data_IF_651129077228
#
_entry.id   IF_651129077228
#
_cell.length_a   1.000
_cell.length_b   1.000
_cell.length_c   1.000
_cell.angle_alpha   90.00
_cell.angle_beta   90.00
_cell.angle_gamma   90.00
#
_symmetry.space_group_name_H-M   'P 1'
#
loop_
_entity.id
_entity.type
_entity.pdbx_description
1 polymer ?
#
# COMPACT_ATOMS: atom_id res chain seq x y z
N UNK A 1 2.84 17.54 11.16
CA UNK A 1 3.94 17.47 11.11
C UNK A 1 4.88 16.74 11.00
N UNK A 2 6.10 16.89 10.13
CA UNK A 2 6.73 15.96 9.88
C UNK A 2 8.01 15.73 10.87
N UNK A 3 8.07 14.13 11.27
CA UNK A 3 9.60 13.55 11.66
C UNK A 3 9.97 12.89 11.06
N UNK A 4 11.20 13.28 11.14
CA UNK A 4 12.07 12.21 10.85
C UNK A 4 11.96 10.79 11.19
N UNK A 5 12.10 9.68 10.47
CA UNK A 5 12.13 8.25 11.41
C UNK A 5 12.95 7.82 12.58
N UNK A 6 14.02 8.47 12.49
CA UNK A 6 15.11 8.21 13.26
C UNK A 6 14.99 9.40 14.66
N UNK A 7 14.41 10.23 14.17
CA UNK A 7 13.95 11.52 15.29
C UNK A 7 12.83 10.37 16.01
N UNK A 8 11.84 10.44 15.83
CA UNK A 8 10.52 9.57 16.19
C UNK A 8 11.46 8.55 17.58
N UNK A 9 11.89 7.66 16.65
CA UNK A 9 12.86 6.29 17.95
C UNK A 9 13.50 6.67 18.33
N UNK A 10 14.18 8.34 19.28
CA UNK A 10 15.15 9.23 19.39
C UNK A 10 16.68 8.60 19.38
N UNK A 11 16.57 7.71 18.01
CA UNK A 11 18.30 7.75 17.35
C UNK A 11 18.64 8.42 16.76
N UNK A 12 18.14 9.56 16.10
CA UNK A 12 18.52 10.84 15.51
C UNK A 12 18.95 12.25 15.50
N UNK A 13 19.88 12.49 15.01
CA UNK A 13 20.02 14.24 15.53
C UNK A 13 19.30 14.92 14.62
N UNK A 14 18.32 14.88 13.50
CA UNK A 14 17.30 15.47 12.88
C UNK A 14 16.22 16.32 14.15
N UNK A 15 15.95 17.24 13.98
CA UNK A 15 14.95 17.72 14.84
C UNK A 15 13.39 17.52 14.09
N UNK A 16 12.47 17.09 15.19
CA UNK A 16 11.30 17.23 14.61
C UNK A 16 10.83 18.57 14.28
N UNK A 17 10.09 18.95 13.18
CA UNK A 17 9.69 20.49 13.36
C UNK A 17 8.06 20.50 13.34
N UNK A 18 7.46 21.60 13.48
CA UNK A 18 6.43 21.88 13.74
C UNK A 18 6.16 22.30 11.88
N UNK A 19 4.43 22.50 11.41
CA UNK A 19 4.50 22.81 10.08
C UNK A 19 4.59 24.04 9.54
N UNK A 20 5.19 24.77 10.77
CA UNK A 20 5.97 26.48 10.00
C UNK A 20 7.21 25.71 10.11
N UNK A 21 7.77 24.77 10.05
CA UNK A 21 9.50 24.35 10.49
C UNK A 21 9.50 24.76 11.15
N UNK A 22 9.33 25.40 12.71
CA UNK A 22 10.10 25.25 13.35
C UNK A 22 10.49 24.32 14.52
N UNK A 23 11.97 24.04 15.04
CA UNK A 23 12.27 22.87 15.39
C UNK A 23 11.55 22.61 16.85
N UNK A 24 11.17 21.35 17.47
CA UNK A 24 10.70 20.81 18.39
C UNK A 24 11.62 20.25 19.55
N UNK A 25 11.63 20.52 20.81
CA UNK A 25 12.42 19.90 21.74
C UNK A 25 12.01 18.21 21.83
N UNK A 26 12.75 17.19 22.11
CA UNK A 26 12.66 16.36 22.51
C UNK A 26 11.51 15.39 23.39
N UNK A 27 11.89 16.42 24.89
CA UNK A 27 10.60 16.27 25.09
C UNK A 27 8.67 16.80 25.63
N UNK A 28 8.50 17.63 23.92
CA UNK A 28 8.29 18.10 23.77
C UNK A 28 6.99 17.08 22.73
N UNK A 29 8.20 16.81 21.58
CA UNK A 29 7.48 15.62 20.73
C UNK A 29 7.42 14.05 21.55
N UNK A 30 8.04 13.93 22.23
CA UNK A 30 7.64 12.81 23.13
C UNK A 30 6.04 12.76 23.98
N UNK A 31 5.96 13.96 24.47
CA UNK A 31 4.24 14.39 25.03
C UNK A 31 3.54 14.40 24.22
N UNK A 32 3.78 14.97 22.96
CA UNK A 32 2.88 14.94 21.64
C UNK A 32 3.04 13.66 20.89
N UNK A 33 3.59 12.62 21.47
CA UNK A 33 3.49 11.34 20.65
C UNK A 33 2.57 10.73 21.20
N UNK A 34 2.76 10.71 22.79
CA UNK A 34 1.84 10.04 23.78
C UNK A 34 -0.02 9.83 23.40
N UNK A 35 -0.33 10.81 22.68
CA UNK A 35 -1.57 11.15 22.27
C UNK A 35 -1.56 11.31 21.05
N UNK A 36 -0.59 11.21 19.72
CA UNK A 36 -1.13 11.73 18.63
C UNK A 36 -1.10 10.06 17.66
N UNK A 37 -2.07 10.12 16.56
CA UNK A 37 -2.02 9.49 15.89
C UNK A 37 -0.84 9.77 14.43
N UNK A 38 -0.10 8.72 14.86
CA UNK A 38 1.42 8.70 13.98
C UNK A 38 1.42 7.80 12.23
N UNK A 39 1.25 8.74 11.44
CA UNK A 39 0.83 8.35 10.13
C UNK A 39 2.46 8.24 9.24
N UNK A 40 2.62 7.09 8.73
CA UNK A 40 4.45 6.91 8.08
C UNK A 40 3.45 6.79 6.97
N UNK A 41 4.60 7.92 6.59
CA UNK A 41 4.90 8.36 4.87
C UNK A 41 6.64 8.14 4.52
N UNK A 42 5.96 6.95 3.33
CA UNK A 42 7.49 6.62 2.77
C UNK A 42 7.45 7.53 1.45
N UNK A 43 8.75 7.93 1.06
CA UNK A 43 8.67 8.59 -0.17
C UNK A 43 9.62 7.34 -0.60
N UNK A 44 9.73 8.02 -2.00
CA UNK A 44 10.78 6.94 -3.41
C UNK A 44 11.74 7.84 -3.12
N UNK A 45 13.49 7.32 -3.73
CA UNK A 45 14.29 8.10 -4.36
C UNK A 45 14.06 9.50 -4.56
N UNK A 46 13.12 10.15 -5.57
CA UNK A 46 12.67 11.29 -5.81
C UNK A 46 11.86 12.20 -4.99
N UNK A 47 11.27 11.60 -2.89
CA UNK A 47 10.59 12.53 -2.54
C UNK A 47 9.27 12.23 -2.60
N UNK A 48 8.51 10.97 -3.57
CA UNK A 48 7.58 10.83 -3.93
C UNK A 48 7.11 9.87 -3.40
N UNK A 49 5.74 10.14 -2.22
CA UNK A 49 4.68 9.44 -1.10
C UNK A 49 4.42 7.87 -1.72
N UNK A 50 4.84 6.89 -1.27
CA UNK A 50 4.22 5.66 -1.83
C UNK A 50 3.33 4.65 -0.55
N UNK A 51 3.30 5.39 0.53
CA UNK A 51 2.86 5.25 1.38
C UNK A 51 2.10 5.95 2.41
N UNK A 52 0.95 6.61 2.68
CA UNK A 52 0.19 7.66 3.67
C UNK A 52 -0.79 7.14 4.51
N UNK A 53 -0.41 6.02 5.02
CA UNK A 53 -1.18 5.10 6.18
C UNK A 53 -2.46 5.02 5.70
N UNK A 54 -3.39 6.37 6.91
CA UNK A 54 -4.78 6.24 6.92
C UNK A 54 -4.98 7.66 6.71
N UNK A 55 -4.39 8.64 6.53
CA UNK A 55 -4.47 9.74 6.38
C UNK A 55 -5.30 10.42 5.16
N UNK A 56 -4.66 9.28 4.04
CA UNK A 56 -6.10 9.33 3.01
C UNK A 56 -7.10 8.21 2.82
N UNK A 57 -8.15 7.76 2.61
CA UNK A 57 -8.87 6.81 2.23
C UNK A 57 -8.58 6.58 0.64
N UNK A 58 -8.59 7.11 -0.38
CA UNK A 58 -8.52 6.94 -1.65
C UNK A 58 -6.99 7.17 -1.51
N UNK A 59 -6.68 6.22 -2.91
CA UNK A 59 -5.12 6.32 -3.15
C UNK A 59 -4.66 7.80 -3.87
N UNK A 60 -3.55 8.08 -3.89
CA UNK A 60 -3.04 9.04 -4.15
C UNK A 60 -2.76 8.95 -5.59
N UNK A 61 -2.75 9.84 -6.35
CA UNK A 61 -1.86 9.94 -8.00
C UNK A 61 -0.88 8.45 -8.16
N UNK A 62 0.21 9.38 -6.77
CA UNK A 62 1.83 8.74 -6.89
C UNK A 62 1.08 7.44 -6.90
N UNK A 63 0.45 6.60 -5.88
CA UNK A 63 0.52 5.64 -5.79
C UNK A 63 -0.18 4.66 -6.68
N UNK A 64 -1.08 5.47 -7.25
CA UNK A 64 -1.81 5.31 -8.18
C UNK A 64 -0.93 4.46 -9.53
N UNK A 65 -0.08 5.79 -9.80
CA UNK A 65 1.09 5.15 -10.75
C UNK A 65 2.31 4.15 -10.68
N UNK A 66 2.24 3.92 -9.17
CA UNK A 66 3.06 3.01 -8.36
C UNK A 66 2.66 1.68 -8.89
N UNK A 67 1.02 1.59 -8.69
CA UNK A 67 0.43 0.13 -8.69
C UNK A 67 0.10 0.16 -10.14
N UNK A 68 0.51 1.06 -11.13
CA UNK A 68 0.20 0.92 -12.61
C UNK A 68 1.41 0.16 -12.94
N UNK A 69 2.98 0.70 -12.20
CA UNK A 69 4.13 0.03 -12.51
C UNK A 69 3.93 -1.35 -12.38
N UNK A 70 3.64 -1.65 -11.06
CA UNK A 70 3.82 -2.82 -10.41
C UNK A 70 2.99 -3.66 -10.98
N UNK A 71 1.50 -3.65 -10.86
CA UNK A 71 0.58 -4.56 -11.44
C UNK A 71 0.25 -5.02 -13.14
N UNK A 72 1.05 -3.62 -13.58
CA UNK A 72 0.51 -3.95 -15.65
C UNK A 72 -0.93 -3.95 -15.86
N UNK A 73 -1.83 -4.01 -14.49
CA UNK A 73 -3.31 -4.22 -15.21
C UNK A 73 -3.89 -4.90 -14.27
N UNK A 74 -5.04 -5.51 -14.24
CA UNK A 74 -5.76 -6.37 -13.09
C UNK A 74 -4.80 -7.62 -12.59
N UNK A 75 -5.03 -7.35 -11.58
CA UNK A 75 -4.35 -8.57 -10.66
C UNK A 75 -4.67 -9.73 -10.36
N UNK A 76 -6.20 -9.35 -10.47
CA UNK A 76 -6.45 -10.94 -10.81
C UNK A 76 -6.61 -12.07 -11.81
N UNK A 77 -5.83 -13.50 -11.22
CA UNK A 77 -5.61 -14.38 -12.06
C UNK A 77 -6.45 -14.42 -13.31
N UNK A 78 -5.43 -14.85 -14.65
CA UNK A 78 -6.10 -14.62 -15.87
C UNK A 78 -6.54 -13.44 -16.90
N UNK A 79 -6.57 -12.18 -15.77
CA UNK A 79 -7.30 -10.92 -16.32
C UNK A 79 -6.11 -9.85 -17.41
N UNK A 80 -6.61 -9.76 -18.19
CA UNK A 80 -5.38 -9.52 -19.28
C UNK A 80 -6.36 -7.20 -19.62
N UNK A 81 -7.28 -7.25 -18.79
CA UNK A 81 -7.36 -5.63 -18.18
C UNK A 81 -6.48 -4.82 -18.36
N UNK A 82 -6.25 -3.24 -18.89
CA UNK A 82 -5.46 -2.60 -18.46
C UNK A 82 -5.52 -2.00 -17.16
N UNK A 83 -4.31 -1.03 -17.00
CA UNK A 83 -4.40 -0.21 -15.84
C UNK A 83 -5.36 1.00 -15.96
N UNK A 84 -5.69 1.29 -17.35
CA UNK A 84 -6.98 2.36 -17.87
C UNK A 84 -8.02 2.09 -17.13
N UNK A 85 -8.44 0.45 -16.81
CA UNK A 85 -9.78 0.03 -16.53
C UNK A 85 -9.88 -0.73 -15.71
N UNK A 86 -8.63 0.18 -14.50
CA UNK A 86 -8.30 -0.58 -13.16
C UNK A 86 -8.70 0.89 -11.99
N UNK A 87 -9.27 -0.06 -10.89
CA UNK A 87 -9.81 0.78 -9.44
C UNK A 87 -8.66 0.54 -8.79
N UNK A 88 -7.95 1.24 -7.47
CA UNK A 88 -7.32 0.75 -6.86
C UNK A 88 -7.85 0.62 -5.63
N UNK A 89 -7.95 -0.99 -4.95
CA UNK A 89 -9.07 -1.91 -3.84
C UNK A 89 -7.50 -1.87 -2.82
N UNK A 90 -7.93 -1.89 -1.52
CA UNK A 90 -7.51 -2.09 -0.22
C UNK A 90 -7.62 -3.83 -0.15
N UNK A 91 -6.33 -4.32 0.21
CA UNK A 91 -6.31 -5.77 0.54
C UNK A 91 -6.76 -6.07 1.64
N UNK A 92 -6.55 -5.39 2.59
CA UNK A 92 -7.45 -4.76 4.21
C UNK A 92 -7.91 -3.84 4.26
N UNK A 93 -9.35 -3.98 4.00
CA UNK A 93 -9.85 -2.91 3.72
C UNK A 93 -9.81 -1.71 4.75
N UNK A 94 -10.43 -0.40 4.47
CA UNK A 94 -9.74 0.54 5.07
C UNK A 94 -10.49 0.96 6.03
N UNK A 95 -11.90 0.36 6.27
CA UNK A 95 -12.89 0.31 7.36
C UNK A 95 -12.26 -0.81 8.38
N UNK A 96 -11.92 -1.67 8.23
CA UNK A 96 -10.72 -2.25 8.73
C UNK A 96 -9.48 -2.29 9.25
N UNK A 97 -9.16 -1.00 8.92
CA UNK A 97 -7.43 -0.63 9.56
C UNK A 97 -6.52 -0.61 8.62
N UNK A 98 -6.81 -1.32 7.02
CA UNK A 98 -5.49 -1.05 6.02
C UNK A 98 -5.15 0.19 6.00
N UNK A 99 -3.81 0.58 5.67
CA UNK A 99 -3.28 1.73 5.27
C UNK A 99 -3.73 1.90 3.85
N UNK A 100 -3.52 3.02 3.70
CA UNK A 100 -3.51 3.61 2.00
C UNK A 100 -2.05 3.43 1.60
N UNK A 101 -1.83 2.20 1.13
CA UNK A 101 -0.09 2.56 0.60
C UNK A 101 0.48 1.43 -0.55
N UNK A 102 1.31 1.69 -0.71
CA UNK A 102 1.23 0.47 -1.93
C UNK A 102 1.50 -1.29 -1.54
N UNK A 103 2.08 -1.67 -0.10
CA UNK A 103 2.19 -2.61 -0.18
C UNK A 103 0.51 -3.28 0.63
N UNK A 104 -0.55 -2.48 0.64
CA UNK A 104 -2.14 -2.69 1.11
C UNK A 104 -2.95 -2.71 0.03
N UNK A 105 -2.40 -2.27 -1.12
CA UNK A 105 -3.33 -1.97 -2.62
C UNK A 105 -2.83 -2.44 -3.77
N UNK A 106 -4.08 -3.07 -4.16
CA UNK A 106 -3.70 -3.35 -5.88
C UNK A 106 -4.45 -2.89 -7.01
N UNK A 107 -4.23 -3.10 -8.15
CA UNK A 107 -5.54 -2.78 -9.12
C UNK A 107 -5.93 -3.69 -9.60
N UNK A 108 -7.60 -3.57 -9.42
CA UNK A 108 -8.70 -4.40 -9.89
C UNK A 108 -9.58 -3.87 -11.00
N UNK A 109 -10.23 -4.80 -11.79
CA UNK A 109 -10.73 -3.67 -13.15
C UNK A 109 -12.39 -4.02 -12.02
N UNK A 110 -12.96 -3.20 -12.63
CA UNK A 110 -14.81 -3.18 -12.02
C UNK A 110 -15.53 -4.48 -11.58
N UNK A 111 -15.33 -5.50 -12.62
CA UNK A 111 -15.75 -7.13 -12.30
C UNK A 111 -14.50 -7.56 -11.45
N UNK A 112 -13.45 -7.72 -11.38
CA UNK A 112 -12.86 -8.31 -10.25
C UNK A 112 -12.98 -7.66 -8.83
N UNK A 113 -12.97 -6.64 -9.33
CA UNK A 113 -13.28 -5.67 -7.93
C UNK A 113 -14.28 -5.94 -6.94
N UNK A 114 -15.55 -6.38 -7.18
CA UNK A 114 -16.77 -6.47 -6.81
C UNK A 114 -16.66 -8.08 -6.68
N UNK A 115 -16.14 -8.76 -7.12
CA UNK A 115 -16.17 -10.27 -7.07
C UNK A 115 -15.36 -11.08 -6.00
N UNK A 116 -13.96 -10.11 -5.94
CA UNK A 116 -13.43 -10.30 -4.30
C UNK A 116 -13.88 -9.94 -3.16
N UNK A 117 -14.88 -8.93 -3.15
CA UNK A 117 -15.62 -8.01 -2.14
C UNK A 117 -16.55 -9.52 -1.70
N UNK A 118 -17.32 -10.10 -2.29
CA UNK A 118 -18.35 -10.67 -2.75
C UNK A 118 -18.19 -12.62 -2.42
N UNK A 119 -16.54 -12.56 -2.96
CA UNK A 119 -16.78 -14.21 -2.54
C UNK A 119 -15.72 -14.26 -2.15
N UNK A 120 -15.02 -13.24 -0.87
CA UNK A 120 -13.82 -14.29 0.15
C UNK A 120 -12.49 -14.55 -0.51
N UNK A 121 -12.50 -13.77 -1.33
CA UNK A 121 -11.21 -14.21 -2.05
C UNK A 121 -10.08 -13.73 -1.00
N UNK A 122 -8.90 -14.58 -0.48
CA UNK A 122 -7.71 -13.95 0.58
C UNK A 122 -6.73 -13.59 -0.46
N UNK A 123 -6.70 -12.44 -0.46
CA UNK A 123 -4.97 -11.75 -1.33
C UNK A 123 -3.82 -11.71 -0.73
N UNK A 124 -2.74 -12.15 -0.96
CA UNK A 124 -1.54 -12.01 -0.13
C UNK A 124 -0.25 -11.60 -0.73
N UNK A 125 0.66 -10.79 -0.81
CA UNK A 125 2.00 -10.41 -1.26
C UNK A 125 2.95 -11.15 -1.36
N UNK A 126 3.37 -11.95 -2.61
CA UNK A 126 4.60 -12.99 -2.55
C UNK A 126 6.29 -12.31 -2.15
N UNK A 127 7.34 -12.49 -2.22
CA UNK A 127 8.33 -12.47 -1.69
C UNK A 127 8.86 -11.18 -3.08
N UNK A 128 8.09 -11.43 -4.17
CA UNK A 128 8.64 -10.54 -5.22
C UNK A 128 7.61 -9.32 -5.37
N UNK A 129 6.85 -9.21 -4.05
CA UNK A 129 6.10 -7.73 -3.90
C UNK A 129 4.49 -7.69 -4.63
N UNK A 130 4.62 -9.10 -5.46
CA UNK A 130 3.06 -9.07 -5.93
C UNK A 130 2.45 -9.76 -5.77
N UNK A 131 1.04 -9.70 -5.95
CA UNK A 131 -0.29 -10.33 -5.36
C UNK A 131 -0.39 -11.54 -5.59
N UNK A 132 -0.65 -12.78 -4.72
CA UNK A 132 -1.27 -14.11 -4.87
C UNK A 132 -3.21 -13.98 -4.44
N UNK A 133 -3.84 -14.83 -5.00
CA UNK A 133 -4.98 -14.82 -4.54
C UNK A 133 -5.51 -16.16 -4.41
N UNK A 134 -5.79 -16.73 -3.33
CA UNK A 134 -6.38 -18.03 -2.38
C UNK A 134 -7.84 -18.11 -2.90
N UNK A 135 -8.17 -18.63 -3.76
CA UNK A 135 -9.48 -19.24 -3.89
C UNK A 135 -10.52 -19.38 -2.30
N UNK A 136 -11.95 -19.28 -2.70
CA UNK A 136 -12.37 -19.88 -1.59
C UNK A 136 -12.78 -20.91 -1.96
N UNK A 137 -13.09 -22.11 -0.42
CA UNK A 137 -13.18 -23.36 -0.51
C UNK A 137 -14.14 -24.28 -1.97
N UNK A 138 -15.21 -23.18 -2.28
CA UNK A 138 -16.53 -23.23 -3.08
C UNK A 138 -15.82 -23.21 -4.98
N UNK A 139 -14.93 -22.46 -4.80
CA UNK A 139 -13.67 -22.36 -5.87
C UNK A 139 -12.90 -23.51 -6.35
N UNK A 140 -11.74 -23.53 -5.14
CA UNK A 140 -10.86 -24.55 -5.27
C UNK A 140 -10.84 -25.29 -3.81
N UNK A 141 -11.28 -26.40 -3.70
CA UNK A 141 -11.49 -27.08 -2.37
C UNK A 141 -9.83 -27.21 -1.75
N UNK A 142 -8.64 -26.99 -2.49
CA UNK A 142 -7.40 -27.21 -2.02
C UNK A 142 -6.68 -25.90 -2.22
N UNK A 143 -7.52 -24.53 -2.08
CA UNK A 143 -7.28 -23.29 -2.12
C UNK A 143 -5.61 -23.04 -2.52
N UNK A 144 -5.59 -23.09 -3.92
CA UNK A 144 -4.28 -23.19 -4.30
C UNK A 144 -3.98 -21.75 -4.99
N UNK A 145 -2.96 -21.04 -4.51
CA UNK A 145 -2.91 -19.82 -4.87
C UNK A 145 -2.54 -19.37 -6.52
N UNK A 146 -2.72 -18.37 -6.98
CA UNK A 146 -3.24 -18.18 -8.02
C UNK A 146 -2.57 -16.43 -8.16
N UNK A 147 -1.83 -16.68 -9.79
CA UNK A 147 -1.18 -15.31 -9.81
C UNK A 147 -1.28 -14.69 -11.61
N UNK A 148 -1.87 -14.17 -11.74
CA UNK A 148 -1.83 -12.89 -12.90
C UNK A 148 -0.32 -12.93 -14.14
N UNK A 149 -0.48 -14.11 -14.78
CA UNK A 149 0.58 -14.39 -15.78
C UNK A 149 0.66 -13.35 -16.41
N UNK A 150 -0.14 -12.02 -16.32
CA UNK A 150 0.19 -10.76 -17.36
C UNK A 150 1.26 -9.80 -16.67
N UNK A 151 0.75 -9.95 -15.43
CA UNK A 151 1.88 -8.97 -14.44
C UNK A 151 3.01 -9.74 -13.80
N UNK A 152 3.80 -9.49 -15.25
CA UNK A 152 5.00 -9.87 -14.94
C UNK A 152 5.75 -8.80 -14.32
N UNK A 153 6.46 -8.61 -13.19
CA UNK A 153 7.35 -7.74 -12.79
C UNK A 153 8.49 -7.15 -14.10
N UNK A 154 9.05 -5.32 -14.36
CA UNK A 154 10.07 -5.13 -14.62
C UNK A 154 11.39 -5.92 -14.08
N UNK A 155 12.04 -6.40 -14.54
CA UNK A 155 13.25 -7.01 -14.57
C UNK A 155 13.99 -6.51 -13.38
N UNK A 156 13.94 -5.02 -12.87
CA UNK A 156 14.51 -4.26 -11.97
C UNK A 156 13.41 -3.85 -10.92
N UNK A 157 12.51 -4.20 -10.72
CA UNK A 157 11.42 -3.60 -10.03
C UNK A 157 11.89 -4.40 -8.39
N UNK A 158 12.82 -4.18 -7.50
CA UNK A 158 12.53 -4.40 -6.35
C UNK A 158 12.30 -3.11 -5.00
N UNK A 159 10.98 -3.93 -4.28
CA UNK A 159 10.61 -3.07 -3.39
C UNK A 159 11.42 -2.84 -2.43
N UNK A 160 12.33 -1.70 -1.79
CA UNK A 160 13.35 -1.46 -0.43
C UNK A 160 12.08 -2.25 0.77
#
# INVERSE_FOLDING_TARGET
MLVPWNTLLAGGLDPATTSWGLPLPRGVLSRLACDAEITRIILDPAGVPLDVGRTHRVATPAIRRALAARDHGCAFPSCDRPPAWTECHHVTGWENGGPTALSNMILLCGQHHRQVHHDKWTITFEPDGLPSFIPPPHIDPHRRPRRNPYNRPLPNFRQP
#
